data_IF_071822262433
#
_entry.id   IF_071822262433
#
_cell.length_a   1.000
_cell.length_b   1.000
_cell.length_c   1.000
_cell.angle_alpha   90.00
_cell.angle_beta   90.00
_cell.angle_gamma   90.00
#
_symmetry.space_group_name_H-M   'P 1'
#
loop_
_entity.id
_entity.type
_entity.pdbx_description
1 polymer ?
#
# COMPACT_ATOMS: atom_id res chain seq x y z
N UNK A 1 35.68 56.76 -0.84
CA UNK A 1 35.99 55.37 -1.04
C UNK A 1 35.29 54.43 0.50
N UNK A 2 34.18 54.32 -0.01
CA UNK A 2 33.60 53.46 1.13
C UNK A 2 33.01 52.45 -0.03
N UNK A 3 34.13 51.15 0.12
CA UNK A 3 33.68 49.93 -0.33
C UNK A 3 32.33 48.85 0.18
N UNK A 4 31.46 49.22 -0.07
CA UNK A 4 30.34 48.12 0.20
C UNK A 4 30.74 47.09 -0.35
N UNK A 5 31.68 46.09 0.04
CA UNK A 5 32.26 44.56 -0.38
C UNK A 5 30.69 44.16 -0.14
N UNK A 6 29.49 43.93 -0.85
CA UNK A 6 28.75 43.20 -0.89
C UNK A 6 29.38 42.03 -0.92
N UNK A 7 29.69 41.04 -0.22
CA UNK A 7 29.66 39.53 -0.01
C UNK A 7 28.53 39.24 -0.30
N UNK A 8 27.96 38.81 -1.62
CA UNK A 8 26.90 37.64 -2.46
C UNK A 8 27.58 36.59 -1.81
N UNK A 9 27.09 36.22 -0.86
CA UNK A 9 27.15 35.17 -0.59
C UNK A 9 26.38 34.50 -1.18
N UNK A 10 26.38 33.49 -2.42
CA UNK A 10 26.44 32.51 -3.20
C UNK A 10 25.65 31.58 -1.88
N UNK A 11 24.23 31.68 -0.97
CA UNK A 11 24.05 30.53 -0.27
C UNK A 11 23.59 30.03 -1.53
N UNK A 12 24.17 28.06 -2.09
CA UNK A 12 23.29 27.07 -2.54
C UNK A 12 22.40 27.05 -1.68
N UNK A 13 21.21 27.15 -2.30
CA UNK A 13 19.83 27.02 -1.45
C UNK A 13 19.43 25.65 -1.58
N UNK A 14 20.26 24.61 -2.51
CA UNK A 14 19.61 23.37 -2.34
C UNK A 14 20.42 22.26 -1.26
N UNK A 15 19.61 21.32 -0.63
CA UNK A 15 20.42 20.43 -0.13
C UNK A 15 21.74 19.70 -0.84
N UNK A 16 22.64 19.45 -0.54
CA UNK A 16 22.62 18.88 1.06
C UNK A 16 22.89 20.10 2.33
N UNK A 17 21.53 20.66 3.07
CA UNK A 17 21.31 21.91 4.15
C UNK A 17 22.65 22.14 4.92
N UNK A 18 23.46 23.01 5.44
CA UNK A 18 24.74 22.90 6.55
C UNK A 18 23.85 23.71 7.69
N UNK A 19 24.39 23.39 8.93
CA UNK A 19 24.47 23.90 10.47
C UNK A 19 22.84 23.74 10.72
N UNK A 20 22.21 25.15 11.61
CA UNK A 20 20.97 24.70 12.23
C UNK A 20 19.77 25.05 11.33
N UNK A 21 19.71 25.55 9.92
CA UNK A 21 18.80 24.88 9.28
C UNK A 21 18.47 23.78 8.89
N UNK A 22 19.65 23.10 8.45
CA UNK A 22 19.00 21.53 8.00
C UNK A 22 18.70 20.94 9.20
N UNK A 23 19.15 21.04 10.51
CA UNK A 23 18.72 20.48 11.55
C UNK A 23 17.17 21.07 12.02
N UNK A 24 16.71 22.41 11.67
CA UNK A 24 15.61 22.66 11.95
C UNK A 24 14.58 22.18 11.20
N UNK A 25 14.94 22.13 9.54
CA UNK A 25 13.96 21.50 8.53
C UNK A 25 13.48 19.79 8.99
N UNK A 26 14.94 19.31 9.18
CA UNK A 26 14.97 17.76 9.52
C UNK A 26 14.01 17.50 11.13
N UNK A 27 13.85 18.35 12.03
CA UNK A 27 12.92 18.26 13.05
C UNK A 27 11.86 18.53 12.76
N UNK A 28 11.26 19.80 11.46
CA UNK A 28 9.90 19.72 11.65
C UNK A 28 9.10 18.99 10.31
N UNK A 29 10.14 18.06 10.15
CA UNK A 29 9.39 16.89 8.97
C UNK A 29 9.42 15.40 10.32
N UNK A 30 10.26 15.26 10.78
CA UNK A 30 10.13 14.65 12.22
C UNK A 30 9.03 14.63 12.99
N UNK A 31 8.45 15.62 13.38
CA UNK A 31 7.40 16.64 14.34
C UNK A 31 6.13 16.46 13.56
N UNK A 32 6.34 16.72 11.91
CA UNK A 32 4.91 16.29 10.93
C UNK A 32 4.68 14.90 11.20
N UNK A 33 5.51 13.62 10.79
CA UNK A 33 5.25 12.75 10.70
C UNK A 33 4.82 12.16 12.15
N UNK A 34 5.33 12.59 13.30
CA UNK A 34 4.69 12.16 14.56
C UNK A 34 3.32 12.54 14.61
N UNK A 35 3.23 14.33 14.63
CA UNK A 35 1.82 14.43 14.87
C UNK A 35 0.48 13.86 13.68
N UNK A 36 0.91 13.26 12.75
CA UNK A 36 0.59 12.45 12.01
C UNK A 36 -0.19 11.57 12.19
N UNK A 37 0.73 10.77 12.87
CA UNK A 37 0.60 8.83 13.54
C UNK A 37 -0.55 9.26 14.80
N UNK A 38 -0.17 10.72 15.43
CA UNK A 38 -0.79 10.72 16.47
C UNK A 38 -2.19 11.09 16.67
N UNK A 39 -2.33 11.95 15.40
CA UNK A 39 -3.77 12.42 15.22
C UNK A 39 -4.47 11.31 14.41
N UNK A 40 -3.93 10.12 13.72
CA UNK A 40 -4.22 9.02 13.46
C UNK A 40 -4.88 8.05 14.30
N UNK A 41 -4.02 7.76 15.64
CA UNK A 41 -3.81 7.28 16.78
C UNK A 41 -5.39 7.08 17.30
N UNK A 42 -5.20 8.49 17.76
CA UNK A 42 -6.87 9.32 18.80
C UNK A 42 -7.59 9.40 17.54
N UNK A 43 -7.63 9.53 16.26
CA UNK A 43 -9.16 10.37 15.45
C UNK A 43 -9.60 9.16 15.39
N UNK A 44 -9.08 8.20 14.53
CA UNK A 44 -9.21 6.84 13.60
C UNK A 44 -9.51 5.65 14.47
N UNK A 45 -8.67 5.46 15.66
CA UNK A 45 -8.24 4.38 15.93
C UNK A 45 -8.91 4.26 17.63
N UNK A 46 -9.01 5.31 18.16
CA UNK A 46 -9.28 5.47 19.61
C UNK A 46 -8.55 4.46 21.02
N UNK A 47 -9.91 3.56 21.14
CA UNK A 47 -9.41 2.63 22.11
C UNK A 47 -9.11 0.93 21.46
N UNK A 48 -9.49 0.99 20.03
CA UNK A 48 -9.76 -0.25 19.23
C UNK A 48 -7.93 -0.64 19.58
N UNK A 49 -6.96 0.21 19.31
CA UNK A 49 -5.33 -0.63 19.30
C UNK A 49 -4.98 0.02 21.01
N UNK A 50 -4.51 -0.62 21.31
CA UNK A 50 -3.87 0.01 22.79
C UNK A 50 -2.35 0.47 22.38
N UNK A 51 -1.98 1.47 23.02
CA UNK A 51 -0.78 2.16 23.33
C UNK A 51 0.33 2.20 22.74
N UNK A 52 0.09 0.50 23.81
CA UNK A 52 1.38 0.20 23.46
C UNK A 52 1.92 -0.95 22.01
N UNK A 53 0.68 -1.00 22.00
CA UNK A 53 1.14 -1.71 20.55
C UNK A 53 1.68 -0.91 18.93
N UNK A 54 0.48 0.23 19.85
CA UNK A 54 0.95 1.76 18.69
C UNK A 54 2.50 2.00 19.26
N UNK A 55 3.18 2.35 20.21
CA UNK A 55 4.46 2.24 20.43
C UNK A 55 5.30 1.63 19.81
N UNK A 56 5.03 0.60 19.70
CA UNK A 56 6.08 -1.14 18.91
C UNK A 56 6.25 -0.82 17.69
N UNK A 57 4.91 -0.27 17.09
CA UNK A 57 5.01 -0.02 15.52
C UNK A 57 5.29 1.05 15.37
N UNK A 58 5.31 1.97 16.10
CA UNK A 58 6.18 3.49 15.56
C UNK A 58 7.62 3.02 16.07
N UNK A 59 7.93 2.94 16.78
CA UNK A 59 9.31 2.71 17.21
C UNK A 59 10.19 1.15 16.07
N UNK A 60 9.53 0.68 15.38
CA UNK A 60 9.72 -0.21 13.62
C UNK A 60 10.18 0.97 12.98
N UNK A 61 8.83 1.83 12.73
CA UNK A 61 9.04 2.90 11.77
C UNK A 61 9.97 3.94 12.11
N UNK A 62 10.32 4.31 13.38
CA UNK A 62 11.62 5.22 13.37
C UNK A 62 12.69 4.24 13.25
N UNK A 63 13.21 3.37 13.46
CA UNK A 63 14.47 2.17 13.34
C UNK A 63 14.27 1.98 11.66
N UNK A 64 13.42 1.85 11.14
CA UNK A 64 13.42 1.87 9.62
C UNK A 64 13.72 3.27 8.70
N UNK A 65 13.26 4.33 9.32
CA UNK A 65 13.61 5.59 8.71
C UNK A 65 15.19 5.93 9.31
N UNK A 66 15.34 5.54 10.75
CA UNK A 66 17.05 5.90 11.02
C UNK A 66 17.93 5.08 10.23
N UNK A 67 17.46 3.77 9.84
CA UNK A 67 18.01 3.01 9.00
C UNK A 67 18.52 3.43 7.40
N UNK A 68 17.00 3.91 6.77
CA UNK A 68 16.85 4.84 5.46
C UNK A 68 18.06 5.93 5.32
N UNK A 69 17.86 6.67 6.13
CA UNK A 69 19.29 7.82 6.29
C UNK A 69 20.68 7.18 6.64
N UNK A 70 21.05 6.15 7.70
CA UNK A 70 22.28 5.83 7.40
C UNK A 70 22.90 4.84 6.25
N UNK A 71 21.92 4.40 5.73
CA UNK A 71 21.91 4.12 4.27
C UNK A 71 22.20 4.96 2.66
N UNK A 72 21.55 6.26 3.47
CA UNK A 72 21.46 6.99 2.28
C UNK A 72 22.64 7.66 1.44
N UNK A 73 22.35 7.90 0.15
CA UNK A 73 23.42 8.40 -0.56
C UNK A 73 23.28 10.20 -0.35
N UNK A 74 23.78 10.99 -0.49
CA UNK A 74 23.53 12.01 -0.53
C UNK A 74 23.51 12.41 -2.50
N UNK A 75 22.24 13.29 -2.31
CA UNK A 75 21.83 14.11 -3.75
C UNK A 75 22.46 15.39 -3.48
N UNK A 76 22.79 15.95 -4.55
CA UNK A 76 23.56 17.15 -5.06
C UNK A 76 22.54 18.01 -5.83
N UNK A 77 22.11 18.91 -5.22
CA UNK A 77 21.30 19.89 -6.43
C UNK A 77 19.36 20.08 -5.70
N UNK A 78 18.72 20.54 -5.97
CA UNK A 78 17.18 20.73 -5.35
C UNK A 78 16.40 19.79 -6.44
N UNK A 79 16.58 19.43 -8.28
CA UNK A 79 16.04 18.71 -8.76
C UNK A 79 15.91 17.52 -7.92
N UNK A 80 17.37 16.73 -7.95
CA UNK A 80 17.91 15.13 -7.70
C UNK A 80 17.41 14.90 -6.52
N UNK A 81 17.67 15.91 -4.99
CA UNK A 81 17.32 15.83 -4.12
C UNK A 81 15.59 15.65 -3.79
N UNK A 82 14.98 16.22 -5.01
CA UNK A 82 13.51 16.34 -4.62
C UNK A 82 13.18 15.20 -5.45
N UNK A 83 13.41 14.77 -6.46
CA UNK A 83 13.59 13.52 -7.35
C UNK A 83 13.43 12.53 -6.14
N UNK A 84 14.49 12.21 -5.31
CA UNK A 84 14.74 10.84 -4.96
C UNK A 84 14.10 11.43 -3.51
N UNK A 85 13.10 12.08 -2.91
CA UNK A 85 12.56 12.16 -1.93
C UNK A 85 11.05 11.52 -2.77
N UNK A 86 10.69 12.00 -4.11
CA UNK A 86 9.38 12.06 -4.18
C UNK A 86 9.10 10.38 -4.66
N UNK A 87 10.55 9.60 -5.15
CA UNK A 87 10.95 8.70 -5.61
C UNK A 87 10.77 7.59 -4.21
N UNK A 88 11.53 8.27 -3.14
CA UNK A 88 11.28 7.31 -2.32
C UNK A 88 10.35 6.66 -1.45
N UNK A 89 9.09 8.20 -1.27
CA UNK A 89 7.83 8.25 -0.43
C UNK A 89 6.97 7.43 -1.61
N UNK A 90 6.92 7.34 -3.19
CA UNK A 90 5.95 7.21 -3.72
C UNK A 90 6.40 5.24 -4.05
N UNK A 91 7.20 5.27 -4.91
CA UNK A 91 7.60 3.82 -5.61
C UNK A 91 8.55 3.00 -4.32
N UNK A 92 9.24 3.80 -3.93
CA UNK A 92 9.76 2.87 -2.54
C UNK A 92 8.46 3.02 -1.45
N UNK A 93 7.51 3.35 -1.34
CA UNK A 93 6.46 2.80 -0.44
C UNK A 93 6.23 1.50 -0.86
N UNK A 94 5.16 1.63 -2.29
CA UNK A 94 5.21 0.17 -2.94
C UNK A 94 5.90 -0.46 -3.08
N UNK A 95 7.11 -0.72 -3.38
CA UNK A 95 8.32 -1.58 -2.94
C UNK A 95 8.58 -2.02 -1.83
N UNK A 96 8.21 -1.10 -1.02
CA UNK A 96 8.35 -1.66 0.52
C UNK A 96 6.79 -2.67 1.48
N UNK A 97 5.73 -1.84 0.57
CA UNK A 97 4.68 -3.20 1.03
C UNK A 97 4.86 -4.64 0.07
N UNK A 98 5.21 -4.68 -1.13
CA UNK A 98 5.45 -5.92 -1.73
C UNK A 98 7.11 -6.68 -1.43
N UNK A 99 7.90 -6.06 -0.54
CA UNK A 99 8.57 -6.51 0.22
C UNK A 99 8.69 -7.19 1.49
N UNK A 100 7.60 -6.89 2.10
CA UNK A 100 6.63 -7.11 3.39
C UNK A 100 6.09 -8.45 2.93
N UNK A 101 5.00 -8.14 1.77
CA UNK A 101 4.35 -9.49 1.45
C UNK A 101 5.17 -10.64 1.17
N UNK A 102 6.03 -10.07 0.32
CA UNK A 102 6.87 -11.41 -0.22
C UNK A 102 7.75 -12.12 1.17
N UNK A 103 8.67 -11.19 1.30
CA UNK A 103 9.31 -11.44 2.90
C UNK A 103 8.95 -12.45 3.81
N UNK A 104 7.58 -11.46 4.19
CA UNK A 104 6.59 -12.29 5.23
C UNK A 104 6.06 -14.03 4.94
N UNK A 105 6.00 -14.13 3.78
CA UNK A 105 5.59 -14.96 3.36
C UNK A 105 6.80 -16.17 3.01
N UNK A 106 7.98 -15.53 2.67
CA UNK A 106 9.12 -16.67 2.88
C UNK A 106 9.10 -17.24 3.82
N UNK A 107 9.41 -16.18 4.83
CA UNK A 107 9.69 -16.75 6.17
C UNK A 107 9.33 -17.54 6.86
N UNK A 108 7.83 -17.41 6.85
CA UNK A 108 6.60 -17.89 7.42
C UNK A 108 7.06 -19.44 6.64
N UNK A 109 7.18 -19.90 5.35
CA UNK A 109 7.18 -20.73 4.83
C UNK A 109 8.43 -21.45 5.37
N UNK A 110 9.41 -21.00 5.69
CA UNK A 110 11.10 -21.23 5.19
C UNK A 110 11.04 -21.98 7.06
N UNK A 111 10.46 -21.08 8.17
CA UNK A 111 10.29 -21.46 9.65
C UNK A 111 9.13 -22.00 10.18
N UNK A 112 8.37 -22.27 9.52
CA UNK A 112 7.15 -22.76 9.68
C UNK A 112 6.39 -22.17 10.80
N UNK A 113 6.87 -20.37 11.18
CA UNK A 113 6.55 -20.10 12.44
C UNK A 113 5.77 -19.06 11.93
N UNK A 114 4.39 -19.25 11.12
CA UNK A 114 3.33 -18.05 10.86
C UNK A 114 3.47 -17.32 12.15
N UNK A 115 3.10 -17.12 12.96
CA UNK A 115 3.14 -16.16 14.52
C UNK A 115 4.11 -15.41 14.83
N UNK A 116 5.74 -15.96 14.65
CA UNK A 116 7.33 -15.10 14.53
C UNK A 116 6.67 -13.68 13.53
N UNK A 117 6.41 -13.94 12.61
CA UNK A 117 5.94 -12.64 11.50
C UNK A 117 4.52 -12.22 11.58
N UNK A 118 3.95 -12.35 12.05
CA UNK A 118 2.49 -12.00 12.10
C UNK A 118 2.35 -10.65 12.47
N UNK A 119 2.62 -9.29 11.86
CA UNK A 119 2.62 -7.92 11.50
C UNK A 119 1.73 -7.52 13.21
N UNK A 120 1.76 -6.76 14.07
CA UNK A 120 1.43 -6.04 15.18
C UNK A 120 0.73 -7.34 15.88
N UNK A 121 1.38 -8.40 16.05
CA UNK A 121 1.10 -9.61 17.33
C UNK A 121 2.30 -9.33 18.06
N UNK A 122 2.40 -8.90 19.15
CA UNK A 122 3.06 -9.03 20.03
C UNK A 122 3.65 -9.33 21.16
N UNK A 123 2.28 -9.92 22.04
CA UNK A 123 1.83 -10.64 23.14
C UNK A 123 1.35 -11.82 22.99
N UNK A 124 2.25 -13.36 23.63
CA UNK A 124 2.04 -14.20 24.30
C UNK A 124 0.41 -14.48 24.62
N UNK A 125 -0.38 -15.85 24.64
CA UNK A 125 -1.26 -15.85 24.92
C UNK A 125 -1.49 -15.48 26.73
N UNK A 126 -0.66 -15.07 27.21
CA UNK A 126 -0.26 -14.14 28.56
C UNK A 126 -0.53 -12.93 28.54
N UNK A 127 -0.79 -12.06 27.66
CA UNK A 127 -0.77 -10.85 27.10
C UNK A 127 0.82 -10.06 27.62
N UNK A 128 1.75 -11.25 27.80
CA UNK A 128 3.24 -10.43 28.56
C UNK A 128 4.04 -10.13 27.06
N UNK A 129 4.64 -9.23 26.49
CA UNK A 129 5.54 -9.00 25.57
C UNK A 129 6.58 -10.19 25.39
N UNK A 130 6.63 -10.40 24.19
CA UNK A 130 7.54 -11.36 23.81
C UNK A 130 8.60 -10.87 22.81
N UNK A 131 9.43 -9.75 23.79
CA UNK A 131 10.36 -9.65 22.71
C UNK A 131 11.21 -10.41 21.66
N UNK A 132 10.97 -11.75 21.47
CA UNK A 132 11.64 -12.50 20.70
C UNK A 132 11.18 -12.02 19.02
N UNK A 133 9.65 -11.74 19.40
CA UNK A 133 8.55 -12.04 18.48
C UNK A 133 8.44 -10.21 17.77
N UNK A 134 8.95 -9.71 18.48
CA UNK A 134 9.12 -7.99 18.25
C UNK A 134 10.69 -8.16 17.10
N UNK A 135 11.56 -8.48 17.82
CA UNK A 135 12.80 -8.41 17.27
C UNK A 135 12.97 -9.17 16.46
N UNK A 136 12.29 -10.27 15.68
CA UNK A 136 12.46 -10.85 14.36
C UNK A 136 11.23 -9.89 13.54
N UNK A 137 10.13 -9.46 13.57
CA UNK A 137 9.52 -8.46 13.08
C UNK A 137 10.43 -7.22 12.47
N UNK A 138 10.48 -6.72 13.98
CA UNK A 138 12.10 -5.60 13.63
C UNK A 138 13.25 -5.67 12.29
N UNK A 139 13.71 -7.05 12.40
CA UNK A 139 14.58 -7.72 11.70
C UNK A 139 14.30 -7.65 10.18
N UNK A 140 12.94 -8.34 9.93
CA UNK A 140 12.19 -8.65 8.96
C UNK A 140 11.94 -6.75 8.30
N UNK A 141 11.33 -6.25 8.78
CA UNK A 141 11.11 -4.94 8.71
C UNK A 141 12.57 -4.03 7.94
N UNK A 142 13.24 -4.14 8.77
CA UNK A 142 14.74 -3.75 8.19
C UNK A 142 15.06 -3.98 7.02
N UNK A 143 14.62 -5.28 6.30
CA UNK A 143 15.32 -6.21 5.25
C UNK A 143 13.94 -5.07 4.12
N UNK A 144 13.01 -4.91 4.53
CA UNK A 144 12.05 -4.91 3.62
C UNK A 144 12.07 -2.79 3.60
N UNK A 145 12.76 -2.31 3.78
CA UNK A 145 13.61 -0.71 4.48
C UNK A 145 14.81 -1.08 3.18
N UNK A 146 15.41 -2.05 3.61
CA UNK A 146 16.79 -2.18 2.84
C UNK A 146 16.24 -2.46 1.28
N UNK A 147 15.46 -3.44 1.11
CA UNK A 147 15.23 -3.75 -0.32
C UNK A 147 14.62 -2.25 -0.89
N UNK A 148 13.85 -1.80 -0.10
CA UNK A 148 12.87 -0.54 -0.80
C UNK A 148 14.22 0.85 -1.23
N UNK A 149 15.03 0.18 0.01
CA UNK A 149 16.25 1.87 -0.47
C UNK A 149 16.84 1.63 -1.47
N UNK A 150 17.61 0.18 -2.03
CA UNK A 150 18.12 -0.06 -3.19
C UNK A 150 17.64 -0.22 -4.65
N UNK A 151 16.30 -0.58 -4.51
CA UNK A 151 15.07 -0.29 -4.79
C UNK A 151 15.22 1.58 -5.59
N UNK A 152 15.24 2.08 -5.25
CA UNK A 152 15.16 3.50 -5.50
C UNK A 152 16.03 4.02 -5.67
N UNK A 153 17.31 3.40 -5.41
CA UNK A 153 18.56 4.10 -5.19
C UNK A 153 18.69 3.61 -6.98
N UNK A 154 18.17 2.12 -7.41
CA UNK A 154 18.97 1.66 -9.17
C UNK A 154 17.88 2.77 -9.75
N UNK A 155 15.97 2.68 -9.45
CA UNK A 155 15.55 3.95 -10.09
C UNK A 155 16.31 5.21 -10.45
N UNK A 156 16.41 5.94 -9.68
CA UNK A 156 17.25 6.98 -9.43
C UNK A 156 18.40 7.17 -10.22
N UNK A 157 18.95 6.26 -10.25
CA UNK A 157 20.85 6.39 -11.01
C UNK A 157 20.09 6.06 -12.58
N UNK A 158 19.55 5.69 -12.80
CA UNK A 158 18.99 5.36 -14.24
C UNK A 158 18.46 6.47 -14.71
N UNK A 159 17.62 7.51 -13.98
CA UNK A 159 16.77 8.46 -14.63
C UNK A 159 17.64 9.88 -14.37
N UNK A 160 18.66 10.04 -13.26
CA UNK A 160 19.50 11.45 -12.82
C UNK A 160 20.15 12.22 -13.88
N UNK A 161 20.30 11.08 -15.32
CA UNK A 161 21.12 11.76 -16.76
C UNK A 161 20.31 12.66 -17.21
N UNK A 162 19.18 12.34 -17.18
CA UNK A 162 17.93 13.32 -18.16
C UNK A 162 17.10 14.37 -18.17
N UNK A 163 17.08 14.57 -16.17
CA UNK A 163 15.70 15.63 -16.08
C UNK A 163 15.62 16.18 -14.94
N UNK A 164 17.04 16.66 -14.30
CA UNK A 164 17.07 17.71 -13.07
C UNK A 164 16.16 18.76 -13.04
N UNK A 165 16.38 19.83 -13.93
CA UNK A 165 15.90 21.15 -14.18
C UNK A 165 14.62 21.52 -14.73
N UNK A 166 13.77 20.48 -15.35
CA UNK A 166 12.66 20.92 -15.79
C UNK A 166 11.61 20.59 -14.94
N UNK A 167 12.03 19.81 -13.83
CA UNK A 167 11.00 19.57 -12.93
C UNK A 167 10.34 20.45 -11.81
N UNK A 168 11.04 21.68 -11.87
CA UNK A 168 11.14 22.57 -10.61
C UNK A 168 11.02 23.75 -11.23
N UNK A 169 10.39 23.90 -12.43
CA UNK A 169 10.30 25.04 -12.92
C UNK A 169 9.19 26.08 -12.96
N UNK A 170 8.28 25.72 -12.27
CA UNK A 170 6.50 26.08 -11.48
C UNK A 170 7.12 27.04 -10.31
N UNK A 171 8.62 26.53 -9.09
CA UNK A 171 9.15 26.78 -8.35
C UNK A 171 10.31 27.61 -8.04
N UNK A 172 10.92 27.42 -9.75
CA UNK A 172 12.31 28.35 -10.00
C UNK A 172 12.77 29.11 -9.75
N UNK A 173 11.36 30.35 -9.86
CA UNK A 173 11.53 31.82 -9.93
C UNK A 173 11.92 32.53 -8.65
N UNK A 174 11.80 31.82 -7.64
CA UNK A 174 12.54 32.14 -6.19
C UNK A 174 13.43 30.93 -5.75
N UNK A 175 14.73 31.71 -5.47
CA UNK A 175 15.47 30.13 -4.82
C UNK A 175 14.89 30.09 -2.99
N UNK A 176 14.37 30.87 -2.68
CA UNK A 176 14.08 30.57 -1.37
C UNK A 176 12.72 29.63 -1.41
N UNK A 177 12.31 29.97 -2.24
CA UNK A 177 10.68 29.72 -2.27
C UNK A 177 11.18 27.77 -3.40
N UNK A 178 11.77 27.84 -4.02
CA UNK A 178 12.40 26.52 -4.26
C UNK A 178 13.11 25.86 -3.10
N UNK A 179 13.74 26.17 -2.15
CA UNK A 179 14.32 25.38 -0.81
C UNK A 179 13.00 25.04 -0.47
N UNK A 180 12.52 26.18 0.18
CA UNK A 180 11.15 25.46 1.20
C UNK A 180 10.24 24.63 0.95
N UNK A 181 10.00 24.46 -0.77
CA UNK A 181 9.11 23.57 -1.47
C UNK A 181 9.97 21.62 -1.21
N UNK A 182 11.01 22.16 -1.88
CA UNK A 182 11.82 20.79 -1.65
C UNK A 182 12.32 20.36 -0.60
N UNK A 183 12.64 21.30 0.46
CA UNK A 183 13.13 20.40 1.75
C UNK A 183 12.35 20.28 3.34
N UNK A 184 11.35 21.13 2.65
CA UNK A 184 10.29 21.40 3.96
C UNK A 184 8.83 20.78 3.54
N UNK A 185 7.84 21.52 2.64
CA UNK A 185 6.82 21.49 2.31
C UNK A 185 6.53 19.85 1.49
N UNK A 186 7.29 19.58 0.58
CA UNK A 186 7.75 18.24 -0.03
C UNK A 186 7.55 16.91 1.09
N UNK A 187 8.36 17.12 1.62
CA UNK A 187 8.87 16.02 2.42
C UNK A 187 7.69 15.75 3.99
N UNK A 188 7.31 17.12 4.32
CA UNK A 188 6.30 17.27 5.31
C UNK A 188 4.56 16.13 4.69
N UNK A 189 4.58 16.51 3.27
CA UNK A 189 3.32 15.99 2.87
C UNK A 189 3.73 14.57 2.69
N UNK A 190 4.94 14.18 1.75
CA UNK A 190 4.79 13.11 1.27
C UNK A 190 5.14 12.01 2.26
N UNK A 191 6.27 12.61 3.10
CA UNK A 191 7.00 11.21 4.48
C UNK A 191 5.72 11.42 5.11
N UNK A 192 4.91 12.23 5.58
CA UNK A 192 4.15 12.06 6.65
C UNK A 192 2.64 11.31 5.57
N UNK A 193 2.26 11.34 4.34
CA UNK A 193 1.74 10.47 3.71
C UNK A 193 2.21 8.93 4.04
N UNK A 194 3.59 8.66 3.51
CA UNK A 194 3.97 7.31 3.86
C UNK A 194 3.76 6.96 5.38
N UNK A 195 4.47 7.49 6.19
CA UNK A 195 4.19 7.01 7.75
C UNK A 195 2.66 6.77 8.02
N UNK A 196 1.85 7.46 7.63
CA UNK A 196 0.23 6.96 7.42
C UNK A 196 -0.32 5.57 6.56
N UNK A 197 0.53 5.26 5.72
CA UNK A 197 0.53 3.96 4.99
C UNK A 197 1.28 3.15 5.67
N UNK A 198 2.97 3.39 6.13
CA UNK A 198 3.12 2.45 6.57
C UNK A 198 2.61 1.77 8.17
N UNK A 199 2.13 2.81 8.55
CA UNK A 199 1.69 2.32 9.90
C UNK A 199 0.40 1.25 9.36
N UNK A 200 -0.04 1.67 8.42
CA UNK A 200 -1.26 0.43 8.32
C UNK A 200 -0.95 -1.08 7.76
N UNK A 201 0.53 -0.57 7.03
CA UNK A 201 1.21 -2.65 6.63
C UNK A 201 1.49 -3.12 8.12
N UNK A 202 1.78 -2.35 9.01
CA UNK A 202 2.34 -3.02 10.73
C UNK A 202 1.48 -3.18 11.60
N UNK A 203 -0.29 -2.97 11.03
CA UNK A 203 -0.74 -3.59 12.26
C UNK A 203 -1.10 -4.92 11.93
N UNK A 204 -1.98 -5.25 13.18
CA UNK A 204 -2.25 -6.38 13.29
C UNK A 204 -3.35 -6.67 12.30
N UNK A 205 -3.49 -7.57 11.54
CA UNK A 205 -4.48 -8.13 10.96
C UNK A 205 -6.44 -8.03 11.04
N UNK A 206 -7.12 -7.08 10.33
CA UNK A 206 -8.27 -7.53 10.58
C UNK A 206 -8.77 -6.44 9.29
N UNK A 207 -8.26 -5.20 8.57
CA UNK A 207 -8.27 -5.01 7.28
C UNK A 207 -7.29 -5.27 6.37
N UNK A 208 -7.65 -5.49 5.08
CA UNK A 208 -6.27 -4.93 4.04
C UNK A 208 -5.92 -3.95 3.99
N UNK A 209 -4.76 -3.32 4.20
CA UNK A 209 -4.15 -2.13 3.70
C UNK A 209 -4.91 -1.38 2.95
N UNK A 210 -4.95 -0.06 2.73
CA UNK A 210 -5.54 0.80 1.33
C UNK A 210 -4.87 0.30 0.33
N UNK A 211 -3.07 0.31 0.30
CA UNK A 211 -2.80 -0.06 -1.16
C UNK A 211 -2.92 -1.18 -1.39
N UNK A 212 -2.86 -2.20 -0.39
CA UNK A 212 -3.44 -3.22 -0.98
C UNK A 212 -4.67 -3.85 -1.11
N UNK A 213 -5.68 -3.02 -0.90
CA UNK A 213 -7.10 -2.68 -1.78
C UNK A 213 -6.59 -2.31 -3.00
N UNK A 214 -6.43 -0.96 -3.42
CA UNK A 214 -6.32 -0.47 -3.90
C UNK A 214 -5.34 -1.37 -5.22
N UNK A 215 -4.72 -1.97 -5.12
CA UNK A 215 -3.95 -3.42 -6.02
C UNK A 215 -4.49 -4.42 -6.15
N UNK A 216 -5.25 -4.89 -5.44
CA UNK A 216 -6.05 -5.98 -5.37
C UNK A 216 -7.69 -5.36 -6.27
N UNK A 217 -7.77 -4.20 -6.74
CA UNK A 217 -8.92 -3.39 -6.81
C UNK A 217 -8.33 -3.24 -8.43
N UNK A 218 -7.09 -2.99 -9.17
CA UNK A 218 -6.15 -2.83 -9.86
C UNK A 218 -5.86 -4.32 -10.66
N UNK A 219 -5.77 -4.92 -9.90
CA UNK A 219 -4.66 -6.08 -10.45
C UNK A 219 -5.86 -7.17 -10.74
N UNK A 220 -7.61 -7.14 -10.05
CA UNK A 220 -8.86 -7.87 -10.25
C UNK A 220 -9.00 -8.37 -11.92
N UNK A 221 -8.69 -7.51 -12.63
CA UNK A 221 -9.29 -8.16 -14.09
C UNK A 221 -8.12 -9.11 -14.38
N UNK A 222 -6.48 -8.78 -14.43
CA UNK A 222 -5.17 -9.69 -14.55
C UNK A 222 -5.54 -10.84 -13.93
N UNK A 223 -5.73 -10.74 -12.91
CA UNK A 223 -6.30 -12.25 -12.01
C UNK A 223 -7.31 -13.15 -12.82
N UNK A 224 -8.19 -12.44 -13.38
CA UNK A 224 -9.61 -13.24 -13.86
C UNK A 224 -9.39 -13.41 -14.84
N UNK A 225 -8.14 -13.28 -15.95
CA UNK A 225 -8.06 -14.12 -17.29
C UNK A 225 -8.89 -13.57 -18.26
N UNK A 226 -8.70 -12.56 -18.83
CA UNK A 226 -9.00 -11.98 -19.94
C UNK A 226 -7.58 -12.55 -21.07
N UNK A 227 -6.82 -13.13 -20.84
CA UNK A 227 -6.18 -13.92 -21.15
C UNK A 227 -6.00 -15.60 -21.47
N UNK A 228 -7.37 -15.76 -20.59
CA UNK A 228 -7.79 -17.24 -21.12
C UNK A 228 -9.29 -17.54 -21.96
N UNK A 229 -9.73 -16.97 -22.27
CA UNK A 229 -10.54 -16.41 -23.02
C UNK A 229 -10.29 -16.27 -24.95
N UNK A 230 -9.41 -17.19 -25.42
CA UNK A 230 -10.07 -18.06 -26.12
C UNK A 230 -9.64 -19.87 -26.00
N UNK A 231 -9.46 -19.81 -25.20
CA UNK A 231 -9.09 -21.64 -25.34
C UNK A 231 -9.81 -22.25 -24.22
N UNK A 232 -11.32 -22.15 -23.46
CA UNK A 232 -12.29 -22.43 -23.22
C UNK A 232 -13.54 -22.36 -24.03
N UNK A 233 -13.25 -21.85 -24.79
CA UNK A 233 -14.83 -22.11 -26.00
C UNK A 233 -14.56 -23.58 -26.80
N UNK A 234 -14.60 -24.67 -25.68
CA UNK A 234 -15.20 -25.85 -25.85
C UNK A 234 -16.38 -26.17 -25.79
N UNK A 235 -17.46 -25.74 -25.73
CA UNK A 235 -18.84 -25.63 -25.47
C UNK A 235 -19.91 -25.54 -26.61
N UNK A 236 -19.34 -25.84 -28.02
CA UNK A 236 -19.74 -26.36 -28.94
C UNK A 236 -19.70 -27.76 -29.84
N UNK A 237 -18.81 -28.46 -29.28
CA UNK A 237 -18.64 -29.91 -29.48
C UNK A 237 -19.88 -31.13 -29.26
N UNK A 238 -20.83 -30.50 -28.41
CA UNK A 238 -21.69 -31.30 -28.00
C UNK A 238 -23.40 -31.83 -28.66
N UNK A 239 -23.90 -30.20 -29.50
CA UNK A 239 -24.86 -30.53 -30.55
C UNK A 239 -24.13 -31.26 -31.43
N UNK A 240 -23.10 -30.93 -31.99
CA UNK A 240 -22.10 -31.29 -33.85
C UNK A 240 -22.44 -32.99 -33.51
N UNK A 241 -21.62 -33.54 -32.51
CA UNK A 241 -21.16 -34.86 -31.73
C UNK A 241 -22.72 -35.58 -31.66
N UNK A 242 -23.67 -35.12 -30.91
CA UNK A 242 -25.09 -35.56 -31.26
C UNK A 242 -25.83 -35.76 -32.39
N UNK A 243 -25.87 -34.79 -32.88
CA UNK A 243 -26.44 -34.49 -34.16
C UNK A 243 -25.80 -35.80 -35.53
N UNK A 244 -24.31 -35.93 -34.99
CA UNK A 244 -23.99 -36.56 -35.87
C UNK A 244 -23.90 -38.30 -35.51
N UNK A 245 -24.91 -38.53 -34.09
CA UNK A 245 -25.25 -39.86 -34.01
C UNK A 245 -26.65 -40.11 -34.15
N UNK A 246 -27.11 -38.83 -34.81
CA UNK A 246 -28.65 -39.05 -35.05
C UNK A 246 -28.37 -39.58 -36.89
N UNK A 247 -27.61 -38.87 -37.04
CA UNK A 247 -27.24 -38.96 -38.85
C UNK A 247 -26.59 -40.60 -38.77
N UNK A 248 -26.05 -40.98 -37.72
CA UNK A 248 -25.43 -42.34 -37.95
C UNK A 248 -26.50 -43.12 -38.15
N UNK A 249 -27.99 -43.74 -37.98
CA UNK A 249 -28.05 -44.30 -37.81
C UNK A 249 -29.85 -45.00 -38.66
N UNK A 250 -29.56 -45.53 -39.61
CA UNK A 250 -30.27 -46.10 -40.95
C UNK A 250 -30.89 -47.16 -39.98
N UNK A 251 -32.22 -47.36 -41.10
CA UNK A 251 -33.37 -47.69 -40.44
C UNK A 251 -33.60 -49.94 -39.75
N UNK A 252 -34.32 -49.90 -39.05
CA UNK A 252 -34.84 -51.19 -38.53
C UNK A 252 -35.83 -51.32 -37.65
N UNK A 253 -37.15 -51.09 -37.59
CA UNK A 253 -38.17 -51.55 -37.19
C UNK A 253 -39.32 -50.35 -36.11
N UNK A 254 -39.80 -50.15 -36.53
CA UNK A 254 -41.52 -49.65 -36.52
C UNK A 254 -41.66 -50.03 -34.67
N UNK A 255 -42.21 -48.59 -34.66
CA UNK A 255 -44.01 -48.14 -34.20
C UNK A 255 -44.37 -48.80 -32.99
N UNK A 256 -45.02 -47.75 -32.18
CA UNK A 256 -45.99 -46.67 -31.82
C UNK A 256 -45.90 -46.05 -30.92
N UNK A 257 -45.85 -44.36 -30.56
CA UNK A 257 -47.30 -43.72 -30.09
C UNK A 257 -47.82 -43.88 -29.03
N UNK A 258 -47.73 -42.61 -27.98
CA UNK A 258 -48.78 -41.64 -27.39
C UNK A 258 -48.32 -40.43 -26.57
N UNK A 259 -48.77 -39.31 -27.45
CA UNK A 259 -49.24 -38.34 -26.59
C UNK A 259 -48.71 -37.13 -25.88
N UNK A 260 -48.08 -36.24 -25.80
CA UNK A 260 -48.61 -34.33 -26.61
C UNK A 260 -49.84 -34.18 -25.96
N UNK A 261 -49.57 -32.73 -25.12
CA UNK A 261 -50.65 -31.84 -24.89
C UNK A 261 -51.09 -31.74 -23.75
N UNK A 262 -51.39 -31.04 -22.80
CA UNK A 262 -51.26 -29.47 -22.96
C UNK A 262 -51.86 -28.65 -22.30
N UNK A 263 -51.85 -27.23 -21.99
CA UNK A 263 -52.76 -26.18 -21.20
C UNK A 263 -52.35 -25.70 -19.58
N UNK A 264 -52.13 -24.79 -19.73
CA UNK A 264 -52.23 -23.51 -19.39
C UNK A 264 -52.65 -23.32 -17.94
N UNK A 265 -51.99 -21.88 -17.01
CA UNK A 265 -52.06 -21.66 -15.43
C UNK A 265 -53.83 -21.19 -15.50
N UNK A 266 -54.04 -21.14 -14.13
CA UNK A 266 -53.89 -19.66 -13.66
C UNK A 266 -54.24 -19.41 -12.10
N UNK A 267 -53.71 -18.46 -11.40
CA UNK A 267 -54.33 -17.69 -10.43
C UNK A 267 -53.69 -17.51 -9.07
N UNK A 268 -53.70 -16.33 -8.53
CA UNK A 268 -53.29 -15.60 -7.39
C UNK A 268 -54.11 -16.34 -6.61
N UNK A 269 -53.56 -16.27 -5.08
CA UNK A 269 -54.24 -15.56 -3.36
C UNK A 269 -53.43 -16.31 -2.42
N UNK A 270 -53.24 -15.07 -1.35
CA UNK A 270 -53.66 -14.22 -0.58
C UNK A 270 -52.37 -13.54 0.17
N UNK A 271 -52.02 -12.40 0.73
CA UNK A 271 -52.07 -11.60 1.43
C UNK A 271 -52.48 -12.14 2.98
N UNK A 272 -51.38 -12.44 3.61
CA UNK A 272 -51.82 -12.30 5.38
C UNK A 272 -50.77 -11.91 6.07
N UNK A 273 -50.90 -10.74 7.00
CA UNK A 273 -50.27 -9.45 7.99
C UNK A 273 -49.97 -10.66 9.12
N UNK A 274 -48.58 -10.27 9.65
CA UNK A 274 -48.62 -10.44 11.13
C UNK A 274 -46.90 -9.49 11.48
N UNK A 275 -47.02 -7.65 12.18
CA UNK A 275 -47.50 -7.80 13.18
C UNK A 275 -46.14 -7.37 14.21
N UNK A 276 -45.21 -6.51 14.11
CA UNK A 276 -44.03 -6.24 15.46
C UNK A 276 -44.98 -5.81 16.35
N UNK A 277 -44.14 -5.99 17.84
CA UNK A 277 -44.70 -5.30 18.70
C UNK A 277 -43.58 -4.33 19.06
N UNK A 278 -44.40 -3.28 19.83
CA UNK A 278 -43.73 -2.26 20.17
C UNK A 278 -42.52 -2.30 21.30
N UNK A 279 -41.63 -1.57 21.91
CA UNK A 279 -41.16 -1.10 23.16
C UNK A 279 -40.88 0.55 23.19
N UNK A 280 -41.48 0.49 24.56
CA UNK A 280 -41.73 2.04 25.47
C UNK A 280 -40.34 2.73 25.57
N UNK A 281 -40.62 4.23 25.56
CA UNK A 281 -39.74 4.76 26.32
C UNK A 281 -40.38 5.57 27.51
N UNK A 282 -39.71 5.36 29.03
CA UNK A 282 -39.97 5.83 29.71
C UNK A 282 -38.62 7.03 30.43
N UNK A 283 -38.98 8.17 30.51
CA UNK A 283 -38.21 9.16 31.34
C UNK A 283 -36.90 9.47 31.87
#
# INVERSE_FOLDING_TARGET
>A
DGGAMTVAVAMDFCPPLRGPLDLAVRFSVVWTCASVLVVKKVSHEGDLRRWRDFLLDTSKQAAGALWAWLVSVHWEGCGAYWTGTVLETTFGVLVEYLALVLLSRLFQEATGNARAFSTGDYSGKDGILELRHYVMQLTLWIMCVTVMKLATVSVAATYSEHSEDEVLEVVSWSPRLELVFVSLLTPCALRGLQVWLTDDFLKKEGRPPLLGQLLRQVLRPLRRGELAEPLRGGDRAEPLLNALRVAGKAPGDAVPAAQAEAIEAPRMRKLSSRSNPPVELTD
#
